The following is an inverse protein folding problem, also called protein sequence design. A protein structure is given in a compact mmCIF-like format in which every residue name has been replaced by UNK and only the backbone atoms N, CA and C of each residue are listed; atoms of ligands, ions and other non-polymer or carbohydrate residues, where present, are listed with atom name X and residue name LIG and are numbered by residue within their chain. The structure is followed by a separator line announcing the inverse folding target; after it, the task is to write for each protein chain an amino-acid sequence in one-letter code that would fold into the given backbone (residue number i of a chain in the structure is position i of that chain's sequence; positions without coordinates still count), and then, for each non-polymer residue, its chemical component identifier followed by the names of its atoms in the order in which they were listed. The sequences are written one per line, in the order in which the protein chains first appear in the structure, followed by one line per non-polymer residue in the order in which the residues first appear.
data_IF_859816055797
#
_entry.id   IF_859816055797
#
_cell.length_a   1.000
_cell.length_b   1.000
_cell.length_c   1.000
_cell.angle_alpha   90.00
_cell.angle_beta   90.00
_cell.angle_gamma   90.00
#
_symmetry.space_group_name_H-M   'P 1'
#
loop_
_entity.id
_entity.type
_entity.pdbx_description
1 polymer ?
#
# COMPACT_ATOMS: atom_id res chain seq x y z
N UNK A 1 -11.28 0.80 -10.90
CA UNK A 1 -9.91 2.02 -10.43
C UNK A 1 -8.94 1.70 -10.04
N UNK A 2 -7.85 2.29 -10.53
CA UNK A 2 -6.56 2.17 -10.03
C UNK A 2 -5.67 3.71 -9.42
N UNK A 3 -5.41 2.75 -7.90
CA UNK A 3 -5.18 4.28 -7.06
C UNK A 3 -3.86 4.81 -6.87
N UNK A 4 -2.86 5.18 -7.07
CA UNK A 4 -1.01 5.21 -6.46
C UNK A 4 -1.34 6.12 -5.21
N UNK A 5 -1.02 5.38 -3.84
CA UNK A 5 -0.89 5.43 -2.88
C UNK A 5 0.66 5.86 -2.16
N UNK A 6 0.92 7.02 -2.21
CA UNK A 6 2.55 7.01 -1.64
C UNK A 6 2.33 7.41 -0.25
N UNK A 7 3.67 6.42 0.07
CA UNK A 7 3.88 6.35 1.23
C UNK A 7 2.97 5.34 2.17
N UNK A 8 2.68 4.53 1.35
CA UNK A 8 1.56 3.54 1.85
C UNK A 8 2.14 2.33 3.11
N UNK A 9 3.44 2.04 2.91
CA UNK A 9 4.21 1.46 3.80
C UNK A 9 4.34 2.19 5.19
N UNK A 10 4.23 3.53 5.71
CA UNK A 10 3.73 3.96 6.77
C UNK A 10 2.64 4.22 7.50
N UNK A 11 2.56 4.75 8.66
CA UNK A 11 1.44 4.52 9.82
C UNK A 11 0.12 4.51 9.04
N UNK A 12 -0.38 6.10 7.93
CA UNK A 12 -1.70 6.20 7.61
C UNK A 12 -1.74 5.60 6.42
N UNK A 13 -0.67 5.83 5.38
CA UNK A 13 -0.51 5.24 4.30
C UNK A 13 -1.05 3.61 4.70
N UNK A 14 -0.40 2.47 5.39
CA UNK A 14 -0.97 1.04 5.35
C UNK A 14 -2.37 0.81 5.80
N UNK A 15 -2.78 1.63 6.66
CA UNK A 15 -4.28 1.62 7.16
C UNK A 15 -4.98 2.02 5.95
N UNK A 16 -4.52 3.28 5.25
CA UNK A 16 -5.28 3.46 4.26
C UNK A 16 -5.75 2.69 3.08
N UNK A 17 -4.26 1.88 3.05
CA UNK A 17 -4.29 0.89 2.18
C UNK A 17 -5.53 -0.63 2.39
N UNK A 18 -5.34 -0.97 3.83
CA UNK A 18 -6.24 -1.80 3.96
C UNK A 18 -7.30 -1.45 3.64
N UNK A 19 -7.97 -0.59 4.38
CA UNK A 19 -9.56 -0.35 4.20
C UNK A 19 -9.74 -0.18 2.65
N UNK A 20 -8.81 0.27 1.50
CA UNK A 20 -9.55 0.71 0.53
C UNK A 20 -9.47 -0.93 -0.64
N UNK A 21 -8.33 -1.63 0.16
CA UNK A 21 -8.76 -3.19 -0.58
C UNK A 21 -9.59 -3.77 -0.33
N UNK A 22 -9.84 -3.78 1.54
CA UNK A 22 -11.49 -3.83 1.82
C UNK A 22 -12.44 -3.68 1.76
N UNK A 23 -12.79 -2.39 1.44
CA UNK A 23 -14.00 -1.71 1.07
C UNK A 23 -13.81 -1.45 -0.57
N UNK A 24 -13.22 -2.00 -1.44
CA UNK A 24 -13.56 -2.02 -2.73
C UNK A 24 -13.03 -3.18 -3.51
N UNK A 25 -13.59 -4.15 -3.66
CA UNK A 25 -12.81 -5.32 -4.10
C UNK A 25 -12.39 -5.43 -5.42
N UNK A 26 -12.61 -4.33 -6.44
CA UNK A 26 -12.22 -3.86 -7.68
C UNK A 26 -11.09 -3.09 -7.75
N UNK A 27 -10.76 -2.58 -7.01
CA UNK A 27 -9.73 -1.53 -6.79
C UNK A 27 -8.06 -1.99 -7.00
N UNK A 28 -7.84 -1.26 -7.87
CA UNK A 28 -6.33 -1.42 -7.72
C UNK A 28 -5.25 -0.40 -7.12
N UNK A 29 -4.75 -0.84 -5.98
CA UNK A 29 -3.77 0.05 -5.10
C UNK A 29 -2.58 -0.63 -5.16
N UNK A 30 -1.75 0.35 -6.11
CA UNK A 30 -0.08 0.53 -6.30
C UNK A 30 0.18 1.34 -4.79
N UNK A 31 1.27 0.80 -3.82
CA UNK A 31 1.65 1.64 -2.90
C UNK A 31 3.16 1.81 -3.56
N UNK A 32 3.35 2.69 -3.95
CA UNK A 32 5.25 3.51 -3.68
C UNK A 32 5.47 3.96 -2.42
N UNK A 33 6.48 3.35 -2.47
CA UNK A 33 7.09 3.67 -0.92
C UNK A 33 8.66 3.53 -0.83
N UNK A 34 9.20 5.21 -0.19
CA UNK A 34 10.66 4.78 -0.49
C UNK A 34 11.56 4.00 0.17
N UNK A 35 10.84 3.56 1.43
CA UNK A 35 11.30 2.87 2.79
C UNK A 35 12.04 3.56 3.65
N UNK A 36 12.00 5.13 3.97
CA UNK A 36 12.41 5.41 4.83
C UNK A 36 12.71 5.13 5.82
N UNK A 37 13.21 5.65 7.19
CA UNK A 37 13.30 5.64 8.87
C UNK A 37 11.89 4.83 9.50
N UNK A 38 10.42 5.68 8.15
CA UNK A 38 9.24 5.75 8.87
C UNK A 38 8.16 4.09 8.33
N UNK A 39 9.20 3.96 7.36
CA UNK A 39 8.39 2.71 6.42
C UNK A 39 8.34 1.76 7.47
N UNK A 40 7.03 0.64 6.64
CA UNK A 40 7.81 -0.94 7.67
C UNK A 40 7.11 -2.10 7.01
N UNK A 41 7.50 -2.59 5.95
CA UNK A 41 6.61 -3.78 5.26
C UNK A 41 5.69 -4.76 5.82
N UNK A 42 5.94 -4.76 7.47
CA UNK A 42 5.51 -5.59 8.51
C UNK A 42 3.41 -4.80 8.31
N UNK A 43 3.67 -3.66 8.14
CA UNK A 43 2.04 -3.38 8.24
C UNK A 43 1.62 -3.74 7.26
N UNK A 44 1.98 -3.58 5.74
CA UNK A 44 1.46 -4.57 4.44
C UNK A 44 1.54 -5.79 4.55
N UNK A 45 2.20 -6.81 5.26
CA UNK A 45 2.49 -8.46 4.79
C UNK A 45 1.51 -8.69 4.81
N UNK A 46 0.17 -8.90 5.15
CA UNK A 46 -1.09 -9.37 5.51
C UNK A 46 -1.86 -9.59 4.01
N UNK A 47 -1.34 -8.26 3.45
CA UNK A 47 -1.92 -7.45 2.07
C UNK A 47 -1.13 -8.18 0.71
N UNK A 48 -0.27 -8.20 1.47
CA UNK A 48 1.54 -8.37 0.18
C UNK A 48 0.93 -8.96 -1.08
N UNK A 49 0.21 -10.66 -0.99
CA UNK A 49 -0.12 -11.15 -2.15
C UNK A 49 -1.43 -11.09 -2.63
N UNK A 50 -1.83 -10.11 -1.85
CA UNK A 50 -3.65 -9.62 -2.77
C UNK A 50 -3.37 -9.30 -4.27
N UNK A 51 -4.29 -9.81 -4.26
CA UNK A 51 -4.46 -10.31 -6.05
C UNK A 51 -4.70 -8.66 -7.09
N UNK A 52 -5.09 -7.53 -6.21
CA UNK A 52 -4.83 -6.17 -6.22
C UNK A 52 -4.19 -5.30 -5.73
N UNK A 53 -3.09 -5.40 -4.89
CA UNK A 53 -2.59 -4.78 -3.97
C UNK A 53 -0.77 -4.73 -5.12
N UNK A 54 -0.71 -3.62 -4.86
CA UNK A 54 1.12 -4.07 -5.88
C UNK A 54 1.81 -3.22 -4.95
N UNK A 55 3.04 -3.31 -4.43
CA UNK A 55 4.01 -2.95 -4.07
C UNK A 55 5.19 -1.87 -5.55
N UNK A 56 5.88 -1.04 -5.04
CA UNK A 56 6.74 -1.00 -5.74
C UNK A 56 7.54 0.55 -4.67
N UNK A 57 9.09 0.09 -4.85
CA UNK A 57 10.03 0.98 -3.89
C UNK A 57 10.94 1.69 -4.66
N UNK A 58 10.11 3.02 -4.31
CA UNK A 58 10.89 4.14 -5.01
C UNK A 58 10.26 5.70 -4.31
N UNK A 59 11.52 6.37 -4.63
CA UNK A 59 11.08 8.23 -4.45
C UNK A 59 10.61 8.65 -5.74
N UNK A 60 9.70 9.96 -5.07
CA UNK A 60 9.32 11.12 -6.15
C UNK A 60 9.70 12.48 -5.71
#
# INVERSE_FOLDING_TARGET
MNILVTGGAGFIGSNFVHYMLQSYETYKIINLDALTYSGNLNNVKSIQDHPNYYFVKGEI
#
